data_IF_652200005750
#
_entry.id   IF_652200005750
#
_cell.length_a   1.000
_cell.length_b   1.000
_cell.length_c   1.000
_cell.angle_alpha   90.00
_cell.angle_beta   90.00
_cell.angle_gamma   90.00
#
_symmetry.space_group_name_H-M   'P 1'
#
loop_
_entity.id
_entity.type
_entity.pdbx_description
1 polymer ?
#
# COMPACT_ATOMS: atom_id res chain seq x y z
N UNK A 1 10.66 3.01 -13.76
CA UNK A 1 9.25 1.80 -14.83
C UNK A 1 8.66 2.06 -13.89
N UNK A 2 8.41 1.10 -12.85
CA UNK A 2 7.22 0.83 -11.67
C UNK A 2 6.38 2.50 -11.04
N UNK A 3 7.39 3.52 -10.81
CA UNK A 3 6.46 4.44 -10.49
C UNK A 3 5.92 5.90 -11.57
N UNK A 4 6.73 5.03 -12.91
CA UNK A 4 6.30 6.16 -13.77
C UNK A 4 5.20 5.85 -14.75
N UNK A 5 5.32 4.53 -14.64
CA UNK A 5 3.54 3.37 -14.43
C UNK A 5 2.17 4.03 -14.60
N UNK A 6 2.72 3.77 -12.47
CA UNK A 6 1.70 3.85 -11.78
C UNK A 6 1.23 5.33 -11.56
N UNK A 7 2.46 6.15 -11.34
CA UNK A 7 1.68 7.89 -11.90
C UNK A 7 1.15 8.38 -12.97
N UNK A 8 1.08 7.96 -14.11
CA UNK A 8 0.47 8.07 -15.30
C UNK A 8 -0.05 7.24 -15.68
N UNK A 9 -0.83 6.64 -15.26
CA UNK A 9 -1.44 5.14 -15.74
C UNK A 9 -1.13 4.52 -17.13
N UNK A 10 -0.25 4.43 -17.28
CA UNK A 10 0.77 4.39 -18.47
C UNK A 10 0.30 2.56 -18.94
N UNK A 11 -0.09 1.85 -20.38
CA UNK A 11 0.35 0.71 -20.97
C UNK A 11 1.80 0.59 -20.72
N UNK A 12 2.01 -1.23 -20.88
CA UNK A 12 2.94 -1.62 -20.65
C UNK A 12 3.78 -1.77 -21.84
N UNK A 13 2.89 -1.54 -23.36
CA UNK A 13 3.87 -1.10 -24.41
C UNK A 13 4.43 0.43 -24.82
N UNK A 14 3.77 1.22 -23.74
CA UNK A 14 4.55 2.60 -23.84
C UNK A 14 5.54 2.51 -22.80
N UNK A 15 5.21 1.51 -22.15
CA UNK A 15 6.86 1.97 -21.15
C UNK A 15 7.49 1.14 -21.71
N UNK A 16 7.19 -0.06 -22.10
CA UNK A 16 8.40 -0.90 -23.21
C UNK A 16 8.94 0.03 -24.25
N UNK A 17 8.42 1.04 -24.81
CA UNK A 17 8.94 2.34 -25.80
C UNK A 17 9.81 3.02 -24.95
N UNK A 18 9.29 3.87 -24.15
CA UNK A 18 10.51 4.18 -23.25
C UNK A 18 11.60 3.87 -22.69
N UNK A 19 11.50 2.64 -22.24
CA UNK A 19 12.63 1.71 -22.04
C UNK A 19 13.69 0.98 -22.67
N UNK A 20 13.39 0.77 -24.08
CA UNK A 20 13.61 0.25 -25.46
C UNK A 20 14.13 -1.20 -24.88
N UNK A 21 12.69 -1.94 -23.84
CA UNK A 21 12.37 -3.16 -23.88
C UNK A 21 10.98 -3.98 -23.79
N UNK A 22 11.16 -5.46 -24.05
CA UNK A 22 9.95 -5.81 -24.10
C UNK A 22 8.65 -5.58 -23.09
N UNK A 23 7.64 -6.14 -24.08
CA UNK A 23 6.40 -5.72 -22.78
C UNK A 23 6.45 -6.47 -21.48
N UNK A 24 6.88 -7.82 -21.99
CA UNK A 24 7.40 -9.14 -20.82
C UNK A 24 8.33 -8.60 -20.33
N UNK A 25 9.45 -7.87 -20.35
CA UNK A 25 10.43 -7.35 -19.15
C UNK A 25 9.87 -6.20 -18.43
N UNK A 26 8.76 -5.49 -18.90
CA UNK A 26 8.09 -4.83 -18.08
C UNK A 26 7.12 -5.24 -16.92
N UNK A 27 6.53 -6.12 -17.54
CA UNK A 27 5.48 -6.96 -16.73
C UNK A 27 6.47 -7.93 -15.57
N UNK A 28 7.27 -8.53 -15.89
CA UNK A 28 8.84 -9.10 -15.24
C UNK A 28 8.57 -8.28 -14.19
N UNK A 29 9.65 -7.18 -14.52
CA UNK A 29 9.69 -6.01 -13.23
C UNK A 29 9.07 -4.76 -12.58
N UNK A 30 7.60 -4.86 -13.26
CA UNK A 30 6.74 -4.52 -12.35
C UNK A 30 5.66 -5.30 -11.65
N UNK A 31 5.87 -6.81 -11.32
CA UNK A 31 5.34 -8.08 -10.71
C UNK A 31 6.27 -7.82 -9.59
N UNK A 32 7.90 -8.12 -9.96
CA UNK A 32 8.45 -8.43 -8.75
C UNK A 32 8.81 -6.77 -7.75
N UNK A 33 8.43 -5.51 -8.27
CA UNK A 33 8.38 -4.16 -7.77
C UNK A 33 6.71 -5.05 -6.90
N UNK A 34 5.54 -5.54 -7.26
CA UNK A 34 4.27 -6.31 -6.34
C UNK A 34 5.02 -6.73 -5.43
N UNK A 35 5.64 -8.41 -5.75
CA UNK A 35 6.08 -8.64 -4.66
C UNK A 35 7.01 -8.48 -3.22
N UNK A 36 8.14 -7.19 -4.05
CA UNK A 36 8.77 -6.61 -2.62
C UNK A 36 8.07 -5.71 -1.91
N UNK A 37 6.84 -4.90 -2.41
CA UNK A 37 5.63 -3.94 -1.77
C UNK A 37 4.91 -4.91 -0.85
N UNK A 38 4.09 -6.31 -1.64
CA UNK A 38 3.74 -6.95 -0.79
C UNK A 38 4.38 -7.46 0.29
N UNK A 39 5.32 -7.73 0.49
CA UNK A 39 6.25 -8.18 1.41
C UNK A 39 6.40 -7.31 2.72
N UNK A 40 6.96 -6.00 2.35
CA UNK A 40 7.26 -5.03 2.81
C UNK A 40 5.60 -4.86 3.52
N UNK A 41 4.67 -4.61 3.00
CA UNK A 41 3.25 -4.03 3.47
C UNK A 41 3.12 -5.01 4.34
N UNK A 42 3.70 -6.46 4.40
CA UNK A 42 3.27 -6.97 6.29
C UNK A 42 4.19 -6.55 6.89
N UNK A 43 4.90 -6.03 6.97
CA UNK A 43 5.67 -5.92 7.94
C UNK A 43 5.48 -3.82 8.43
N UNK A 44 4.92 -3.44 7.59
CA UNK A 44 4.67 -1.83 7.66
C UNK A 44 3.09 -1.66 7.91
N UNK A 45 2.14 -2.94 7.38
CA UNK A 45 0.62 -3.03 7.33
C UNK A 45 0.86 -4.00 9.11
N UNK A 46 1.77 -3.87 9.69
CA UNK A 46 1.35 -4.64 11.40
C UNK A 46 0.19 -3.65 11.78
N UNK A 47 -1.01 -4.58 12.41
CA UNK A 47 -1.86 -3.80 12.82
C UNK A 47 -1.21 -2.59 14.10
N UNK A 48 -1.42 -1.54 14.91
CA UNK A 48 -1.02 -0.95 15.08
C UNK A 48 -1.16 -1.57 16.32
N UNK A 49 0.00 -1.55 17.42
CA UNK A 49 -0.05 -1.64 18.86
C UNK A 49 -1.31 -1.87 19.34
N UNK A 50 -1.43 -2.22 20.39
CA UNK A 50 -3.14 -2.33 21.27
C UNK A 50 -2.56 -1.20 22.37
N UNK A 51 -1.31 -1.18 22.75
CA UNK A 51 -0.73 0.07 23.34
C UNK A 51 -0.73 1.36 23.00
N UNK A 52 -2.01 1.50 22.82
CA UNK A 52 -2.35 3.29 22.89
C UNK A 52 -1.30 4.20 23.61
N UNK A 53 -0.57 4.92 23.37
CA UNK A 53 0.60 5.83 24.44
C UNK A 53 -0.21 6.34 25.51
N UNK A 54 -0.09 6.42 26.85
CA UNK A 54 -0.94 6.99 27.79
C UNK A 54 -1.67 8.28 27.98
N UNK A 55 -1.00 9.20 27.20
CA UNK A 55 -1.08 10.49 26.77
C UNK A 55 -2.75 10.20 25.57
N UNK A 56 -2.94 9.64 24.84
CA UNK A 56 -4.32 9.45 23.55
C UNK A 56 -5.40 8.87 25.16
N UNK A 57 -5.41 8.00 25.37
CA UNK A 57 -6.31 7.34 26.46
C UNK A 57 -6.86 8.25 27.56
N UNK A 58 -6.03 9.36 28.03
CA UNK A 58 -6.22 10.25 28.53
C UNK A 58 -7.02 11.31 28.39
N UNK A 59 -7.64 11.20 26.88
CA UNK A 59 -8.11 12.40 25.90
C UNK A 59 -8.99 11.53 25.77
N UNK A 60 -10.35 11.25 26.24
CA UNK A 60 -11.59 10.21 25.41
C UNK A 60 -11.99 11.25 24.88
N UNK A 61 -12.16 12.49 24.62
CA UNK A 61 -13.03 13.12 24.11
C UNK A 61 -12.31 13.49 22.53
N UNK A 62 -11.26 13.31 22.34
CA UNK A 62 -10.56 14.21 21.54
C UNK A 62 -10.13 13.32 19.83
N UNK A 63 -9.51 12.21 20.38
CA UNK A 63 -8.98 10.95 19.24
C UNK A 63 -9.65 10.26 19.02
N UNK A 64 -10.66 9.71 19.65
CA UNK A 64 -11.65 8.52 19.93
C UNK A 64 -12.38 8.30 18.34
N UNK A 65 -12.78 9.17 17.41
CA UNK A 65 -13.41 9.32 16.39
C UNK A 65 -12.48 8.55 15.67
N UNK A 66 -11.17 8.93 15.50
CA UNK A 66 -10.41 8.28 14.47
C UNK A 66 -9.94 7.11 14.53
N UNK A 67 -9.86 6.47 15.71
CA UNK A 67 -9.42 5.16 15.90
C UNK A 67 -10.11 3.83 16.05
N UNK A 68 -11.57 3.87 16.31
CA UNK A 68 -12.93 2.67 16.01
C UNK A 68 -13.25 3.01 14.29
N UNK A 69 -13.00 3.44 13.55
CA UNK A 69 -12.63 3.13 11.92
C UNK A 69 -11.70 2.14 11.53
N UNK A 70 -10.79 2.03 12.17
CA UNK A 70 -9.31 0.98 11.92
C UNK A 70 -9.64 -0.20 11.90
N UNK A 71 -10.85 -0.53 13.01
CA UNK A 71 -11.19 -1.82 13.33
C UNK A 71 -12.22 -2.55 12.29
N UNK A 72 -12.77 -1.82 11.77
CA UNK A 72 -14.28 -2.08 11.15
C UNK A 72 -13.63 -2.15 9.42
N UNK A 73 -13.01 -1.34 9.25
CA UNK A 73 -12.56 -1.00 7.66
C UNK A 73 -11.52 -2.14 7.30
N UNK A 74 -9.96 -2.71 8.08
CA UNK A 74 -9.22 -3.16 7.26
C UNK A 74 -9.80 -4.45 7.13
N UNK A 75 -11.01 -5.09 7.64
CA UNK A 75 -11.15 -6.42 7.19
C UNK A 75 -12.17 -6.62 5.76
N UNK A 76 -12.61 -5.16 5.54
CA UNK A 76 -13.94 -5.09 4.40
C UNK A 76 -12.61 -4.72 3.08
N UNK A 77 -11.25 -4.01 3.55
CA UNK A 77 -10.46 -3.84 2.17
C UNK A 77 -9.47 -4.77 1.53
N UNK A 78 -9.42 -6.04 2.84
CA UNK A 78 -8.76 -7.56 2.47
C UNK A 78 -9.64 -8.41 1.52
N UNK A 79 -10.95 -8.41 1.42
CA UNK A 79 -11.83 -9.17 0.70
C UNK A 79 -13.01 -8.74 -0.22
N UNK A 80 -12.34 -7.39 -1.04
CA UNK A 80 -12.73 -6.98 -1.98
C UNK A 80 -11.48 -6.39 -3.30
#
# INVERSE_FOLDING_TARGET
MFLHTVGHNLRNHMIGLYVKRSSETVSWYFNEVLKALCSLAKDMIKLKSIDTHPKITSSPGRFYPYFEVVYGTFVICLAL
#
